data_IF_201084721044
#
_entry.id   IF_201084721044
#
_cell.length_a   1.000
_cell.length_b   1.000
_cell.length_c   1.000
_cell.angle_alpha   90.00
_cell.angle_beta   90.00
_cell.angle_gamma   90.00
#
_symmetry.space_group_name_H-M   'P 1'
#
loop_
_entity.id
_entity.type
_entity.pdbx_description
1 polymer ?
#
# COMPACT_ATOMS: atom_id res chain seq x y z
N UNK A 1 1.24 27.11 32.58
CA UNK A 1 1.53 27.94 31.73
C UNK A 1 2.01 26.71 30.31
N UNK A 2 1.08 26.92 29.32
CA UNK A 2 0.82 26.18 28.19
C UNK A 2 2.12 27.11 27.09
N UNK A 3 3.15 26.39 26.55
CA UNK A 3 3.92 26.56 25.18
C UNK A 3 3.84 25.19 24.47
N UNK A 4 3.90 25.60 23.05
CA UNK A 4 3.97 24.36 22.53
C UNK A 4 3.23 23.92 21.43
N UNK A 5 2.78 24.88 20.44
CA UNK A 5 1.61 24.97 19.43
C UNK A 5 3.12 23.57 18.39
N UNK A 6 2.81 22.49 18.58
CA UNK A 6 3.42 21.65 17.76
C UNK A 6 2.84 22.09 15.83
N UNK A 7 3.97 22.68 15.16
CA UNK A 7 3.22 22.74 13.20
C UNK A 7 3.74 21.46 13.44
N UNK A 8 2.19 20.82 13.19
CA UNK A 8 2.07 19.26 12.60
C UNK A 8 2.38 19.46 11.17
N UNK A 9 2.88 18.07 10.92
CA UNK A 9 3.35 18.34 9.19
C UNK A 9 1.74 18.49 8.47
N UNK A 10 2.09 19.40 8.07
CA UNK A 10 0.61 19.73 6.84
C UNK A 10 0.95 19.31 5.76
N UNK A 11 -0.21 18.24 5.09
CA UNK A 11 0.05 17.63 3.55
C UNK A 11 0.00 19.10 2.86
N UNK A 12 -0.05 18.54 1.68
CA UNK A 12 -0.51 19.68 0.42
C UNK A 12 -1.10 18.73 -0.73
N UNK A 13 -2.18 19.21 -1.20
CA UNK A 13 -2.83 19.12 -2.73
C UNK A 13 -1.64 18.78 -3.85
N UNK A 14 -1.95 17.46 -4.11
CA UNK A 14 -1.16 17.35 -5.38
C UNK A 14 -1.96 16.82 -6.55
N UNK A 15 -1.74 16.66 -7.96
CA UNK A 15 -2.08 15.07 -8.59
C UNK A 15 -0.70 14.68 -9.55
N UNK A 16 -1.39 13.72 -9.80
CA UNK A 16 -0.48 12.42 -10.15
C UNK A 16 1.15 13.20 -10.81
N UNK A 17 1.02 14.09 -11.54
CA UNK A 17 1.86 15.00 -12.31
C UNK A 17 2.97 15.59 -11.09
N UNK A 18 2.76 15.96 -10.56
CA UNK A 18 2.79 16.99 -9.60
C UNK A 18 4.21 15.95 -8.01
N UNK A 19 3.43 14.63 -7.84
CA UNK A 19 3.54 13.61 -6.96
C UNK A 19 4.84 13.40 -7.27
N UNK A 20 4.66 13.00 -8.75
CA UNK A 20 5.79 12.00 -9.96
C UNK A 20 6.90 12.23 -9.84
N UNK A 21 6.85 13.84 -10.35
CA UNK A 21 7.85 14.59 -10.69
C UNK A 21 8.34 15.34 -9.24
N UNK A 22 7.98 15.63 -7.66
CA UNK A 22 8.47 16.30 -6.69
C UNK A 22 10.08 15.18 -6.56
N UNK A 23 10.51 15.89 -5.89
CA UNK A 23 12.06 15.77 -5.37
C UNK A 23 12.08 16.57 -4.31
N UNK A 24 12.53 16.08 -2.66
CA UNK A 24 12.43 16.83 -1.50
C UNK A 24 13.78 15.54 -0.86
N UNK A 25 14.43 16.05 0.50
CA UNK A 25 15.32 15.59 1.44
C UNK A 25 14.54 15.27 2.46
N UNK A 26 13.43 15.85 2.36
CA UNK A 26 11.86 15.29 3.76
C UNK A 26 10.59 14.39 3.12
N UNK A 27 10.24 13.53 3.93
CA UNK A 27 8.78 13.60 3.73
C UNK A 27 7.86 14.28 3.17
N UNK A 28 7.18 14.75 2.11
CA UNK A 28 6.28 15.06 1.67
C UNK A 28 4.64 13.81 1.29
N UNK A 29 3.98 14.28 2.37
CA UNK A 29 2.38 14.34 2.56
C UNK A 29 1.43 14.66 1.21
N UNK A 30 1.38 14.18 0.20
CA UNK A 30 0.23 14.55 -0.26
C UNK A 30 -1.31 14.15 0.08
N UNK A 31 -1.96 15.02 -0.28
CA UNK A 31 -3.45 15.25 -0.65
C UNK A 31 -4.02 14.83 -2.05
N UNK A 32 -4.70 13.55 -2.77
CA UNK A 32 -4.56 13.70 -3.88
C UNK A 32 -5.98 14.51 -4.35
N UNK A 33 -5.82 15.62 -5.38
CA UNK A 33 -6.26 16.24 -5.68
C UNK A 33 -7.86 16.19 -6.18
N UNK A 34 -7.61 14.52 -6.86
CA UNK A 34 -9.00 14.02 -7.77
C UNK A 34 -9.67 13.17 -6.76
N UNK A 35 -8.95 13.04 -5.71
CA UNK A 35 -9.65 11.79 -4.60
C UNK A 35 -8.79 11.97 -2.94
N UNK A 36 -9.67 13.25 -2.27
CA UNK A 36 -9.62 13.65 -1.05
C UNK A 36 -9.61 12.42 0.08
N UNK A 37 -10.20 11.48 -0.19
CA UNK A 37 -9.68 10.24 0.19
C UNK A 37 -8.56 9.28 0.29
N UNK A 38 -7.66 10.45 -0.46
CA UNK A 38 -5.94 9.11 -0.81
C UNK A 38 -5.04 10.34 -0.46
N UNK A 39 -3.97 10.01 0.55
CA UNK A 39 -3.14 10.49 0.79
C UNK A 39 -1.81 9.65 0.67
N UNK A 40 -0.98 10.15 -0.35
CA UNK A 40 0.66 9.45 -0.72
C UNK A 40 1.37 10.26 0.20
N UNK A 41 2.40 9.51 1.23
CA UNK A 41 3.50 9.42 2.00
C UNK A 41 4.71 9.77 0.85
N UNK A 42 5.67 10.66 0.43
CA UNK A 42 6.53 10.50 -0.71
C UNK A 42 7.74 10.68 0.32
N UNK A 43 8.33 9.99 0.16
CA UNK A 43 9.17 9.14 1.07
C UNK A 43 10.95 9.86 0.20
N UNK A 44 11.93 9.87 1.41
CA UNK A 44 13.13 10.99 0.55
C UNK A 44 14.28 9.39 0.13
N UNK A 45 13.57 8.11 0.78
CA UNK A 45 14.44 7.27 1.51
C UNK A 45 13.54 5.85 1.17
N UNK A 46 13.82 4.65 0.70
CA UNK A 46 13.56 3.45 1.24
C UNK A 46 13.82 3.08 2.35
N UNK A 47 14.59 2.94 3.43
CA UNK A 47 14.67 2.83 4.80
C UNK A 47 13.60 3.12 5.68
N UNK A 48 13.44 4.87 5.58
CA UNK A 48 12.65 5.87 6.03
C UNK A 48 10.81 4.91 5.73
N UNK A 49 10.91 5.35 4.63
CA UNK A 49 9.42 4.27 3.93
C UNK A 49 9.39 2.62 5.19
N UNK A 50 10.43 2.16 4.70
CA UNK A 50 9.97 0.84 5.61
C UNK A 50 10.37 0.62 7.14
N UNK A 51 10.82 1.37 7.66
CA UNK A 51 10.72 2.06 8.95
C UNK A 51 8.88 2.37 9.53
N UNK A 52 9.14 3.13 8.53
CA UNK A 52 7.11 3.51 8.85
C UNK A 52 6.25 2.68 8.26
N UNK A 53 6.65 1.60 7.53
CA UNK A 53 5.23 0.74 7.34
C UNK A 53 5.22 -0.65 7.05
N UNK A 54 6.70 -1.13 6.96
CA UNK A 54 6.62 -2.49 6.76
C UNK A 54 6.01 -3.20 8.03
N UNK A 55 5.94 -2.49 8.98
CA UNK A 55 5.35 -3.65 10.63
C UNK A 55 3.40 -3.52 10.11
N UNK A 56 3.33 -2.40 9.53
CA UNK A 56 1.85 -2.38 9.44
C UNK A 56 1.49 -3.28 8.21
N UNK A 57 2.32 -2.94 6.76
CA UNK A 57 2.18 -4.09 5.84
C UNK A 57 2.30 -5.84 6.25
N UNK A 58 3.00 -5.60 7.05
CA UNK A 58 3.25 -7.31 7.83
C UNK A 58 2.02 -7.68 8.63
N UNK A 59 1.26 -6.70 9.30
CA UNK A 59 0.38 -7.31 10.03
C UNK A 59 -1.41 -6.94 9.08
N UNK A 60 -1.38 -6.38 7.79
CA UNK A 60 -2.14 -6.07 7.13
C UNK A 60 -2.41 -7.30 5.97
N UNK A 61 -1.24 -7.45 5.14
CA UNK A 61 -1.75 -7.49 4.41
C UNK A 61 -0.49 -9.07 3.87
N UNK A 62 0.45 -9.30 5.09
CA UNK A 62 1.17 -11.13 5.14
C UNK A 62 0.30 -11.58 5.53
N UNK A 63 0.57 -13.13 5.85
CA UNK A 63 0.61 -14.47 6.26
C UNK A 63 0.72 -14.31 7.65
N UNK A 64 -0.08 -14.46 8.55
CA UNK A 64 0.14 -15.07 9.67
C UNK A 64 -0.29 -16.60 10.26
N UNK A 65 0.49 -16.92 10.93
CA UNK A 65 0.42 -18.52 11.10
C UNK A 65 -0.11 -18.72 12.68
N UNK A 66 -0.34 -17.12 13.24
CA UNK A 66 -0.81 -17.06 14.29
C UNK A 66 -2.81 -17.28 14.64
N UNK A 67 -3.27 -17.64 15.07
CA UNK A 67 -4.79 -18.10 15.24
C UNK A 67 -5.21 -16.61 15.72
N UNK A 68 -4.54 -15.47 16.14
CA UNK A 68 -5.03 -14.02 15.99
C UNK A 68 -4.40 -13.08 15.50
N UNK A 69 -4.58 -11.76 15.08
CA UNK A 69 -3.62 -11.31 14.62
C UNK A 69 -2.79 -10.84 15.34
N UNK A 70 -1.73 -10.78 15.44
CA UNK A 70 -0.38 -10.10 16.26
C UNK A 70 0.58 -9.14 15.38
N UNK A 71 0.53 -7.82 16.17
CA UNK A 71 1.41 -6.85 15.99
C UNK A 71 2.72 -7.50 16.22
N UNK A 72 4.23 -7.60 15.39
CA UNK A 72 5.24 -8.12 15.90
C UNK A 72 5.87 -6.75 16.85
N UNK A 73 7.13 -7.12 17.33
CA UNK A 73 7.85 -6.36 18.07
C UNK A 73 8.81 -6.21 16.86
N UNK A 74 9.62 -5.04 16.94
CA UNK A 74 10.63 -4.37 16.43
C UNK A 74 12.12 -5.81 16.35
N UNK A 75 12.19 -6.70 17.38
CA UNK A 75 13.07 -7.92 17.13
C UNK A 75 12.14 -8.60 16.22
N UNK A 76 10.95 -9.43 16.47
CA UNK A 76 10.43 -10.44 15.85
C UNK A 76 10.23 -9.73 14.30
N UNK A 77 9.87 -8.67 13.60
CA UNK A 77 10.23 -7.82 12.33
C UNK A 77 11.51 -8.04 12.01
N UNK A 78 12.21 -7.66 12.73
CA UNK A 78 13.69 -7.89 11.77
C UNK A 78 14.28 -9.34 11.63
N UNK A 79 13.34 -10.32 12.50
CA UNK A 79 13.87 -11.71 11.75
C UNK A 79 12.88 -12.55 10.96
N UNK A 80 11.59 -11.70 11.13
CA UNK A 80 10.67 -12.31 10.25
C UNK A 80 11.31 -11.72 8.67
N UNK A 81 11.89 -10.35 8.44
CA UNK A 81 12.38 -9.51 7.17
C UNK A 81 13.55 -10.36 6.75
N UNK A 82 14.81 -10.55 7.56
CA UNK A 82 16.00 -11.53 7.37
C UNK A 82 15.12 -13.09 7.05
N UNK A 83 14.55 -13.78 7.73
CA UNK A 83 14.21 -15.41 7.25
C UNK A 83 12.78 -15.08 5.95
N UNK A 84 12.45 -13.84 5.25
CA UNK A 84 12.17 -13.60 3.88
C UNK A 84 13.51 -13.30 2.78
N UNK A 85 14.62 -13.15 3.48
CA UNK A 85 16.25 -12.87 2.83
C UNK A 85 15.92 -11.38 2.10
N UNK A 86 14.74 -10.66 2.72
CA UNK A 86 15.12 -8.92 2.97
C UNK A 86 15.47 -8.57 3.53
N UNK A 87 15.49 -7.29 3.04
CA UNK A 87 16.04 -6.14 3.87
C UNK A 87 14.49 -5.24 4.25
N UNK A 88 14.61 -4.09 5.83
CA UNK A 88 14.04 -2.78 5.76
C UNK A 88 13.61 -1.92 4.36
N UNK A 89 14.59 -1.65 3.47
CA UNK A 89 14.73 -0.83 2.16
C UNK A 89 14.02 -1.49 1.12
N UNK A 90 14.06 -3.26 0.81
CA UNK A 90 13.25 -4.35 -0.20
C UNK A 90 11.86 -4.71 0.31
N UNK A 91 11.52 -5.03 1.53
CA UNK A 91 10.75 -5.56 1.76
C UNK A 91 9.32 -4.92 1.16
N UNK A 92 9.10 -3.89 0.80
CA UNK A 92 8.18 -3.63 -0.18
C UNK A 92 8.50 -2.46 -0.75
N UNK A 93 8.20 -1.82 -1.99
CA UNK A 93 8.73 -0.77 -2.69
C UNK A 93 7.34 0.99 -2.52
N UNK A 94 6.00 -0.28 -2.37
CA UNK A 94 5.21 0.73 -1.90
C UNK A 94 4.07 -0.22 -0.95
N UNK A 95 3.17 1.04 -0.60
CA UNK A 95 2.62 0.35 0.96
C UNK A 95 1.03 0.96 0.34
N UNK A 96 -0.05 0.31 0.40
CA UNK A 96 -1.31 0.89 0.93
C UNK A 96 -2.35 0.41 2.05
N UNK A 97 -2.43 1.18 2.75
CA UNK A 97 -3.35 1.19 4.15
C UNK A 97 -4.46 1.56 4.62
N UNK A 98 -5.43 1.31 5.04
CA UNK A 98 -6.57 1.87 5.10
C UNK A 98 -6.57 2.47 6.57
N UNK A 99 -7.18 3.89 6.84
CA UNK A 99 -7.70 4.27 8.05
C UNK A 99 -7.88 3.29 9.36
N UNK A 100 -8.95 2.38 8.78
CA UNK A 100 -9.18 1.30 9.49
C UNK A 100 -8.46 0.66 9.82
N UNK A 101 -7.65 0.07 9.29
CA UNK A 101 -6.82 -0.77 9.52
C UNK A 101 -5.51 -0.27 10.40
N UNK A 102 -5.01 0.85 10.21
CA UNK A 102 -4.08 1.29 10.99
C UNK A 102 -4.64 1.76 12.61
N UNK A 103 -5.88 1.55 12.23
CA UNK A 103 -6.53 1.79 13.85
C UNK A 103 -6.40 0.58 14.59
N UNK A 104 -6.64 -1.10 13.38
CA UNK A 104 -6.20 -2.39 14.70
C UNK A 104 -4.96 -2.13 14.86
N UNK A 105 -3.90 -1.80 13.66
CA UNK A 105 -2.65 -1.97 14.21
C UNK A 105 -2.10 -1.26 15.39
N UNK A 106 -2.78 0.20 15.69
CA UNK A 106 -2.50 0.65 17.22
C UNK A 106 -3.17 -0.13 18.03
N UNK A 107 -4.12 -0.04 18.03
CA UNK A 107 -5.29 -0.87 19.17
C UNK A 107 -4.47 -2.37 19.43
N UNK A 108 -4.27 -3.15 18.69
CA UNK A 108 -3.20 -4.57 18.90
C UNK A 108 -2.16 -4.31 19.40
N UNK A 109 -1.16 -3.34 18.61
CA UNK A 109 -0.01 -2.62 19.50
C UNK A 109 -0.39 -2.38 21.24
N UNK A 110 -1.02 -1.30 21.34
CA UNK A 110 -1.53 -0.85 22.80
C UNK A 110 -2.19 -2.25 23.49
N UNK A 111 -2.80 -3.22 23.22
CA UNK A 111 -3.51 -4.18 24.05
C UNK A 111 -2.26 -4.95 24.48
N UNK A 112 -1.75 -5.33 23.21
CA UNK A 112 -0.34 -6.56 23.46
C UNK A 112 1.31 -5.77 23.94
N UNK A 113 1.08 -4.16 24.48
CA UNK A 113 2.55 -3.53 25.09
C UNK A 113 3.47 -3.46 23.82
N UNK A 114 2.98 -3.33 22.68
CA UNK A 114 4.54 -3.41 21.97
C UNK A 114 4.69 -1.83 21.36
N UNK A 115 5.20 -1.45 22.07
CA UNK A 115 6.12 -0.22 21.38
C UNK A 115 6.18 0.46 19.87
N UNK A 116 5.42 1.49 19.77
CA UNK A 116 5.53 1.94 18.29
C UNK A 116 7.27 2.64 17.94
N UNK A 117 7.27 2.60 17.14
CA UNK A 117 8.71 3.30 16.89
C UNK A 117 8.41 4.88 16.17
N UNK A 118 9.24 5.50 16.10
CA UNK A 118 9.58 7.02 15.75
C UNK A 118 8.38 7.53 14.66
N UNK A 119 8.83 6.80 13.52
CA UNK A 119 7.96 6.97 12.38
C UNK A 119 6.58 6.13 12.80
N UNK A 120 6.27 5.68 12.83
CA UNK A 120 4.80 4.93 13.46
C UNK A 120 4.17 5.85 14.35
N UNK A 121 4.63 6.26 15.06
CA UNK A 121 4.09 7.36 16.64
C UNK A 121 3.92 8.68 15.32
N UNK A 122 4.75 9.20 14.21
CA UNK A 122 4.50 10.25 13.45
C UNK A 122 2.86 9.61 12.74
N UNK A 123 3.15 8.61 12.04
CA UNK A 123 1.41 8.59 11.57
C UNK A 123 0.78 8.86 12.36
N UNK A 124 1.01 7.97 13.38
CA UNK A 124 -0.18 7.90 14.03
C UNK A 124 -1.23 9.48 14.59
N UNK A 125 0.13 10.70 14.59
CA UNK A 125 -0.36 11.64 15.44
C UNK A 125 -0.86 12.44 14.12
N UNK A 126 -0.13 12.42 13.38
CA UNK A 126 -0.78 12.77 11.90
C UNK A 126 -2.09 12.69 11.41
N UNK A 127 -1.87 11.00 11.83
CA UNK A 127 -3.84 10.70 11.80
C UNK A 127 -4.92 11.22 12.40
N UNK A 128 -4.54 11.53 13.47
CA UNK A 128 -5.13 12.76 15.12
C UNK A 128 -5.36 14.11 14.71
N UNK A 129 -4.06 14.40 13.77
CA UNK A 129 -4.34 15.79 13.92
C UNK A 129 -5.05 16.17 12.75
N UNK A 130 -5.29 15.32 11.66
CA UNK A 130 -5.86 15.12 10.32
C UNK A 130 -7.34 14.76 11.03
N UNK A 131 -7.66 14.24 12.10
CA UNK A 131 -8.75 13.82 12.18
C UNK A 131 -9.55 12.35 11.62
N UNK A 132 -8.49 11.88 11.14
CA UNK A 132 -9.08 10.81 10.58
C UNK A 132 -9.18 9.74 11.56
N UNK A 133 -8.40 9.47 12.64
CA UNK A 133 -8.59 8.47 14.15
C UNK A 133 -8.81 9.75 14.98
N UNK A 134 -9.66 8.60 16.63
CA UNK A 134 -9.72 9.75 17.08
C UNK A 134 -9.32 8.51 18.94
N UNK A 135 -8.30 9.27 19.63
CA UNK A 135 -8.15 8.35 20.86
C UNK A 135 -9.40 8.62 21.84
N UNK A 136 -9.97 7.39 22.27
CA UNK A 136 -10.86 7.77 22.98
C UNK A 136 -11.63 6.73 24.46
N UNK A 137 -11.46 6.77 25.50
CA UNK A 137 -11.78 5.73 26.68
C UNK A 137 -10.87 4.46 26.46
N UNK A 138 -9.24 4.90 25.88
CA UNK A 138 -8.53 4.08 25.98
C UNK A 138 -8.38 3.42 24.76
N UNK A 139 -8.66 3.41 23.42
CA UNK A 139 -8.80 2.71 22.47
C UNK A 139 -8.77 3.93 21.06
N UNK A 140 -7.94 3.47 19.97
CA UNK A 140 -8.09 4.39 18.80
C UNK A 140 -9.69 3.84 17.68
N UNK A 141 -10.28 5.23 17.82
CA UNK A 141 -11.47 4.83 16.61
C UNK A 141 -11.31 5.77 15.37
N UNK A 142 -11.84 4.93 14.22
CA UNK A 142 -11.80 5.31 12.99
C UNK A 142 -12.55 6.44 12.51
N UNK A 143 -12.45 7.74 12.69
CA UNK A 143 -12.92 8.61 12.11
C UNK A 143 -13.50 8.36 10.24
N UNK A 144 -12.79 8.52 9.55
CA UNK A 144 -13.05 8.29 8.46
C UNK A 144 -11.85 6.97 7.74
N UNK A 145 -13.21 6.06 8.15
CA UNK A 145 -12.51 3.94 8.00
C UNK A 145 -11.73 4.34 6.51
N UNK A 146 -12.53 4.70 5.60
CA UNK A 146 -11.99 4.25 3.83
C UNK A 146 -11.16 5.07 3.43
N UNK A 147 -10.35 6.18 4.12
CA UNK A 147 -9.18 7.15 3.87
C UNK A 147 -8.31 6.14 3.53
N UNK A 148 -7.66 6.29 2.35
CA UNK A 148 -6.17 5.49 2.07
C UNK A 148 -4.98 6.00 2.35
N UNK A 149 -3.80 6.03 3.07
CA UNK A 149 -2.62 6.17 3.41
C UNK A 149 -1.86 4.81 2.19
N UNK A 150 -1.47 5.77 1.03
CA UNK A 150 -0.48 5.29 0.08
C UNK A 150 1.04 5.77 0.99
N UNK A 151 2.41 4.82 0.36
CA UNK A 151 3.80 5.11 0.81
C UNK A 151 4.36 4.81 -0.76
N UNK A 152 5.08 5.66 -1.14
CA UNK A 152 6.09 5.44 -2.22
C UNK A 152 7.35 6.22 -1.98
N UNK A 153 8.43 5.71 -2.90
CA UNK A 153 10.08 6.31 -2.71
C UNK A 153 9.81 7.60 -3.72
N UNK A 154 11.05 8.34 -3.22
CA UNK A 154 11.70 9.18 -4.45
C UNK A 154 12.51 8.11 -5.14
N UNK A 155 12.79 8.95 -6.56
CA UNK A 155 13.90 8.28 -6.99
C UNK A 155 15.00 8.48 -6.80
N UNK A 156 15.77 7.40 -6.21
CA UNK A 156 17.03 7.58 -5.67
C UNK A 156 18.69 6.76 -6.54
N UNK A 157 19.30 7.19 -6.26
CA UNK A 157 20.94 6.45 -7.23
C UNK A 157 20.94 5.35 -5.77
N UNK A 158 21.37 4.39 -6.28
CA UNK A 158 21.91 2.96 -5.12
C UNK A 158 22.52 3.71 -3.99
N UNK A 159 22.30 3.73 -2.90
CA UNK A 159 23.17 3.60 -1.11
C UNK A 159 23.71 2.25 -0.95
N UNK A 160 24.15 2.65 0.05
CA UNK A 160 24.57 1.20 0.89
C UNK A 160 24.07 0.25 1.17
N UNK A 161 22.63 0.60 1.54
CA UNK A 161 21.78 -0.17 2.25
C UNK A 161 20.35 -0.07 1.75
N UNK A 162 20.33 0.57 0.10
CA UNK A 162 19.32 0.98 -0.82
C UNK A 162 19.22 0.64 -2.04
N UNK A 163 18.66 -0.10 -2.52
CA UNK A 163 18.42 -0.26 -4.05
C UNK A 163 18.29 0.97 -4.77
N UNK A 164 18.77 1.15 -6.01
CA UNK A 164 18.46 2.44 -7.37
C UNK A 164 16.42 2.01 -6.94
N UNK A 165 16.10 3.52 -7.17
CA UNK A 165 14.55 3.99 -7.54
C UNK A 165 14.90 4.70 -9.01
N UNK A 166 14.52 4.42 -9.83
CA UNK A 166 15.00 4.73 -11.47
C UNK A 166 13.40 5.68 -11.19
N UNK A 167 13.05 6.69 -12.37
CA UNK A 167 12.41 7.50 -12.92
C UNK A 167 11.14 6.45 -13.14
N UNK A 168 11.45 5.48 -14.15
CA UNK A 168 10.31 4.66 -14.26
C UNK A 168 9.69 3.25 -13.28
N UNK A 169 10.91 3.25 -12.62
CA UNK A 169 10.00 2.52 -11.04
C UNK A 169 9.28 3.45 -10.38
N UNK A 170 9.46 4.67 -9.83
CA UNK A 170 8.94 4.99 -9.47
C UNK A 170 7.20 5.31 -9.87
N UNK A 171 7.45 5.77 -11.24
CA UNK A 171 5.64 6.02 -11.78
C UNK A 171 5.06 4.62 -12.00
N UNK A 172 5.65 3.57 -11.81
CA UNK A 172 5.15 2.09 -11.95
C UNK A 172 4.81 2.09 -10.70
N UNK A 173 5.17 2.46 -9.26
CA UNK A 173 4.60 2.43 -8.06
C UNK A 173 3.35 3.52 -7.67
N UNK A 174 4.45 4.18 -7.80
CA UNK A 174 2.96 5.36 -7.96
C UNK A 174 2.18 5.00 -8.60
N UNK A 175 1.29 5.12 -9.93
CA UNK A 175 0.42 4.48 -10.69
C UNK A 175 -0.23 3.00 -10.28
N UNK A 176 0.59 1.86 -9.77
CA UNK A 176 0.09 1.05 -8.61
C UNK A 176 -0.43 0.85 -7.61
N UNK A 177 0.31 1.86 -6.39
CA UNK A 177 -0.43 2.56 -5.25
C UNK A 177 -1.86 3.21 -5.41
N UNK A 178 -1.52 4.23 -6.37
CA UNK A 178 -3.00 5.11 -6.83
C UNK A 178 -4.07 4.27 -7.26
N UNK A 179 -3.66 2.81 -7.74
CA UNK A 179 -5.05 2.18 -8.08
C UNK A 179 -5.33 1.27 -6.54
N UNK A 180 -5.12 0.55 -5.51
CA UNK A 180 -5.34 0.82 -4.30
C UNK A 180 -6.45 1.65 -4.35
N UNK A 181 -5.78 2.96 -3.67
CA UNK A 181 -6.72 4.36 -3.53
C UNK A 181 -8.00 4.17 -4.29
N UNK A 182 -8.23 4.39 -5.37
CA UNK A 182 -9.19 3.54 -6.44
C UNK A 182 -10.02 2.64 -6.01
N UNK A 183 -9.32 1.90 -5.75
CA UNK A 183 -10.13 0.44 -5.55
C UNK A 183 -11.09 0.52 -4.33
N UNK A 184 -10.24 1.57 -2.93
CA UNK A 184 -11.52 1.80 -1.85
C UNK A 184 -11.63 2.65 -1.89
N UNK A 185 -11.82 3.65 -2.56
CA UNK A 185 -12.33 4.54 -2.93
C UNK A 185 -13.66 4.97 -3.80
N UNK A 186 -13.52 3.93 -4.96
CA UNK A 186 -14.39 4.29 -5.99
C UNK A 186 -15.60 2.43 -5.81
N UNK A 187 -16.64 2.91 -4.79
CA UNK A 187 -17.14 1.71 -4.78
C UNK A 187 -17.94 0.38 -5.89
N UNK A 188 -18.17 1.59 -7.15
CA UNK A 188 -18.88 0.88 -8.11
C UNK A 188 -17.44 0.31 -8.79
N UNK A 189 -16.34 0.82 -9.33
CA UNK A 189 -14.98 0.03 -9.29
C UNK A 189 -14.84 -1.17 -8.85
N UNK A 190 -14.80 -1.07 -7.36
CA UNK A 190 -14.76 -2.15 -6.04
C UNK A 190 -15.47 -3.31 -6.33
N UNK A 191 -16.67 -2.93 -6.97
CA UNK A 191 -17.68 -4.07 -6.89
C UNK A 191 -17.38 -4.70 -8.48
N UNK A 192 -17.26 -3.92 -9.37
CA UNK A 192 -16.75 -4.23 -10.58
C UNK A 192 -15.48 -5.71 -10.63
N UNK A 193 -14.27 -4.71 -9.99
CA UNK A 193 -13.50 -5.85 -9.74
C UNK A 193 -13.33 -7.34 -8.80
N UNK A 194 -14.49 -7.32 -7.88
CA UNK A 194 -14.93 -8.31 -7.19
C UNK A 194 -15.61 -9.21 -7.96
N UNK A 195 -16.50 -8.47 -9.15
CA UNK A 195 -17.15 -9.10 -10.62
C UNK A 195 -16.05 -10.00 -11.24
N UNK A 196 -15.29 -8.89 -11.90
CA UNK A 196 -14.41 -9.48 -12.84
C UNK A 196 -13.60 -11.25 -11.81
N UNK A 197 -13.03 -10.72 -10.48
CA UNK A 197 -12.49 -12.19 -10.08
C UNK A 197 -13.48 -13.68 -10.18
N UNK A 198 -14.34 -13.08 -9.64
CA UNK A 198 -15.69 -14.59 -9.45
C UNK A 198 -16.39 -14.94 -10.85
N UNK A 199 -16.68 -14.00 -10.95
CA UNK A 199 -17.81 -13.98 -12.30
C UNK A 199 -17.01 -14.52 -13.72
N UNK A 200 -15.61 -13.26 -13.97
CA UNK A 200 -14.89 -13.26 -15.53
C UNK A 200 -13.31 -13.83 -15.25
N UNK A 201 -12.99 -13.94 -14.52
CA UNK A 201 -11.58 -14.55 -14.40
C UNK A 201 -12.46 -16.75 -14.32
N UNK A 202 -10.99 -17.37 -15.33
CA UNK A 202 -11.29 -18.84 -14.96
C UNK A 202 -10.50 -19.21 -13.23
N UNK A 203 -10.75 -20.06 -13.11
CA UNK A 203 -10.12 -20.56 -12.06
C UNK A 203 -8.71 -20.91 -11.81
N UNK A 204 -8.33 -21.58 -13.37
CA UNK A 204 -6.89 -21.06 -13.63
C UNK A 204 -6.25 -20.09 -13.11
N UNK A 205 -6.95 -19.20 -13.94
CA UNK A 205 -6.24 -17.48 -13.79
C UNK A 205 -6.03 -17.03 -12.17
N UNK A 206 -7.30 -17.52 -11.62
CA UNK A 206 -7.49 -16.72 -10.02
C UNK A 206 -6.23 -17.95 -9.93
N UNK A 207 -5.89 -18.83 -9.77
CA UNK A 207 -5.23 -19.71 -9.00
C UNK A 207 -3.28 -19.08 -9.59
N UNK A 208 -3.65 -18.84 -10.95
CA UNK A 208 -2.43 -18.02 -11.35
C UNK A 208 -1.90 -16.73 -10.75
N UNK A 209 -2.92 -16.08 -9.98
CA UNK A 209 -2.37 -14.84 -9.57
C UNK A 209 -2.40 -15.06 -7.80
N UNK A 210 -2.92 -16.09 -7.27
CA UNK A 210 -2.73 -16.38 -5.93
C UNK A 210 -1.40 -17.39 -5.88
N UNK A 211 -0.66 -17.84 -6.45
CA UNK A 211 0.81 -18.55 -6.82
C UNK A 211 1.48 -17.11 -7.08
N UNK A 212 1.28 -16.12 -7.71
CA UNK A 212 1.97 -15.09 -8.31
C UNK A 212 2.36 -14.33 -6.97
N UNK A 213 1.09 -13.72 -5.86
CA UNK A 213 0.90 -13.38 -5.08
C UNK A 213 1.54 -13.76 -3.79
N UNK A 214 1.44 -15.08 -4.10
CA UNK A 214 2.40 -15.91 -2.75
C UNK A 214 3.53 -15.91 -2.92
N UNK A 215 4.09 -15.09 -3.47
CA UNK A 215 6.06 -15.42 -4.06
C UNK A 215 6.10 -13.85 -3.65
N UNK A 216 5.27 -13.20 -2.95
CA UNK A 216 5.58 -12.00 -2.05
C UNK A 216 4.85 -12.09 -0.64
N UNK A 217 4.37 -13.30 -0.67
CA UNK A 217 3.81 -13.28 0.88
C UNK A 217 2.62 -13.17 1.36
N UNK A 218 1.90 -12.55 0.28
CA UNK A 218 0.31 -11.88 0.89
C UNK A 218 -0.36 -12.88 1.11
N UNK A 219 -1.42 -12.70 1.85
CA UNK A 219 -2.29 -13.80 2.61
C UNK A 219 -3.62 -14.00 1.29
N UNK A 220 -3.20 -15.50 0.82
CA UNK A 220 -4.22 -15.94 -0.16
C UNK A 220 -5.21 -16.41 0.30
N UNK A 221 -5.89 -16.57 1.59
CA UNK A 221 -6.74 -16.61 2.24
C UNK A 221 -7.82 -15.14 2.34
N UNK A 222 -7.29 -14.00 2.43
CA UNK A 222 -8.15 -12.84 2.16
C UNK A 222 -8.55 -12.48 0.48
N UNK A 223 -9.31 -12.78 0.13
CA UNK A 223 -9.86 -12.38 -1.22
C UNK A 223 -9.89 -10.84 -1.07
N UNK A 224 -10.02 -10.36 -0.39
CA UNK A 224 -10.51 -8.58 -1.06
C UNK A 224 -9.02 -8.20 -0.86
N UNK A 225 -7.75 -8.51 -0.34
CA UNK A 225 -6.60 -8.74 -0.64
C UNK A 225 -6.02 -8.86 -1.80
N UNK A 226 -6.36 -10.10 -2.46
CA UNK A 226 -6.17 -10.66 -3.87
C UNK A 226 -6.90 -9.88 -4.92
N UNK A 227 -8.55 -9.31 -4.88
CA UNK A 227 -8.78 -8.63 -5.35
C UNK A 227 -8.33 -7.22 -6.02
N UNK A 228 -8.15 -6.64 -4.70
CA UNK A 228 -7.37 -5.50 -4.65
C UNK A 228 -5.82 -5.10 -5.28
N UNK A 229 -4.79 -6.21 -5.14
CA UNK A 229 -3.60 -6.90 -5.68
C UNK A 229 -3.70 -7.27 -7.57
N UNK A 230 -5.02 -7.80 -7.59
CA UNK A 230 -5.37 -8.42 -9.06
C UNK A 230 -5.24 -7.29 -10.03
N UNK A 231 -6.26 -6.28 -9.51
CA UNK A 231 -6.24 -4.95 -10.58
C UNK A 231 -5.49 -3.84 -10.68
N UNK A 232 -4.46 -3.68 -9.39
CA UNK A 232 -3.71 -3.28 -9.29
C UNK A 232 -2.48 -3.96 -10.95
N UNK A 233 -1.89 -4.83 -10.37
CA UNK A 233 -1.07 -5.83 -11.07
C UNK A 233 -1.43 -5.76 -12.32
N UNK A 234 -2.90 -6.54 -13.26
CA UNK A 234 -2.89 -6.44 -14.10
C UNK A 234 -3.38 -5.18 -15.13
N UNK A 235 -3.74 -3.78 -14.60
CA UNK A 235 -3.95 -2.43 -15.31
C UNK A 235 -2.94 -1.77 -14.89
N UNK A 236 -2.33 -1.63 -13.81
CA UNK A 236 -1.68 -0.52 -13.28
C UNK A 236 -0.20 -0.29 -13.19
N UNK A 237 0.29 -1.80 -13.47
CA UNK A 237 1.79 -2.32 -13.07
C UNK A 237 2.24 -2.39 -14.94
N UNK A 238 2.62 -1.41 -15.52
CA UNK A 238 3.22 -0.88 -16.76
C UNK A 238 5.13 -1.65 -16.62
N UNK A 239 5.61 -2.05 -15.41
CA UNK A 239 6.70 -2.27 -15.39
C UNK A 239 7.24 -4.07 -15.69
N UNK A 240 7.01 -4.63 -17.03
CA UNK A 240 7.20 -6.23 -16.85
C UNK A 240 8.36 -6.46 -16.02
N UNK A 241 9.58 -6.14 -15.10
CA UNK A 241 10.18 -6.30 -14.09
C UNK A 241 9.60 -6.70 -12.85
N UNK A 242 8.14 -5.64 -13.18
CA UNK A 242 7.07 -6.24 -11.68
C UNK A 242 6.35 -6.90 -12.03
N UNK A 243 5.86 -7.27 -12.98
CA UNK A 243 4.54 -7.94 -13.53
C UNK A 243 4.42 -8.45 -15.35
N UNK A 244 4.45 -9.10 -15.05
CA UNK A 244 4.40 -10.07 -17.01
C UNK A 244 3.58 -11.25 -16.97
N UNK A 245 3.18 -11.61 -17.91
CA UNK A 245 2.53 -12.99 -18.20
C UNK A 245 3.66 -13.70 -17.87
N UNK A 246 4.55 -14.10 -18.05
CA UNK A 246 5.65 -15.34 -17.80
C UNK A 246 5.51 -14.99 -16.32
N UNK A 247 5.31 -14.22 -15.59
CA UNK A 247 5.52 -13.65 -14.01
C UNK A 247 4.54 -14.41 -13.30
N UNK A 248 3.48 -14.31 -13.93
CA UNK A 248 2.24 -14.52 -13.81
C UNK A 248 1.84 -16.07 -14.33
N UNK A 249 2.61 -16.69 -15.29
CA UNK A 249 2.48 -18.10 -15.68
C UNK A 249 1.19 -18.37 -16.44
N UNK A 250 1.20 -17.70 -17.50
CA UNK A 250 0.16 -17.20 -18.71
C UNK A 250 0.62 -17.00 -19.84
N UNK A 251 0.03 -16.95 -20.81
CA UNK A 251 1.07 -16.85 -22.25
C UNK A 251 0.60 -14.95 -22.60
N UNK A 252 1.08 -14.15 -23.31
CA UNK A 252 1.00 -13.00 -23.60
C UNK A 252 -0.40 -12.84 -23.60
N UNK A 253 -1.21 -13.43 -25.33
CA UNK A 253 -2.12 -13.91 -25.29
C UNK A 253 -3.11 -13.67 -24.59
N UNK A 254 -3.13 -14.41 -23.18
CA UNK A 254 -4.25 -14.39 -22.24
C UNK A 254 -4.11 -13.49 -21.36
N UNK A 255 -2.62 -12.87 -21.13
CA UNK A 255 -2.52 -11.53 -20.20
C UNK A 255 -3.64 -10.79 -20.88
N UNK A 256 -2.90 -10.39 -22.15
CA UNK A 256 -3.64 -9.53 -23.07
C UNK A 256 -5.49 -9.32 -23.09
N UNK A 257 -5.71 -10.73 -23.11
CA UNK A 257 -6.64 -11.05 -23.14
C UNK A 257 -7.84 -10.76 -22.08
N UNK A 258 -6.97 -10.88 -20.60
CA UNK A 258 -7.67 -10.30 -19.05
C UNK A 258 -7.69 -8.93 -19.41
N UNK A 259 -6.21 -8.29 -19.82
CA UNK A 259 -6.38 -7.08 -19.89
C UNK A 259 -7.88 -6.11 -20.32
N UNK A 260 -7.55 -6.46 -22.16
CA UNK A 260 -8.82 -6.12 -22.89
C UNK A 260 -10.63 -6.39 -22.09
N UNK A 261 -10.63 -7.67 -21.63
CA UNK A 261 -11.55 -7.91 -20.79
C UNK A 261 -12.15 -6.45 -19.76
N UNK A 262 -10.80 -6.78 -19.09
CA UNK A 262 -11.34 -6.04 -18.03
C UNK A 262 -11.62 -4.26 -18.27
N UNK A 263 -10.78 -3.84 -19.21
CA UNK A 263 -11.07 -2.54 -19.91
C UNK A 263 -12.35 -2.68 -20.32
N UNK A 264 -12.64 -3.42 -21.07
CA UNK A 264 -14.28 -3.11 -21.54
C UNK A 264 -15.29 -3.16 -20.70
N UNK A 265 -15.19 -4.01 -19.73
CA UNK A 265 -16.23 -3.73 -18.45
C UNK A 265 -16.04 -2.80 -17.64
N UNK A 266 -14.67 -2.06 -17.38
CA UNK A 266 -14.77 -1.23 -16.33
C UNK A 266 -16.02 0.01 -16.38
N UNK A 267 -15.89 0.32 -14.69
CA UNK A 267 -16.61 1.89 -15.17
C UNK A 267 -15.76 2.84 -15.28
N UNK A 268 -16.27 3.75 -15.63
CA UNK A 268 -15.58 5.13 -15.05
C UNK A 268 -14.66 5.27 -13.64
N UNK A 269 -13.48 5.57 -14.35
CA UNK A 269 -12.18 5.57 -13.34
C UNK A 269 -11.19 6.94 -13.67
N UNK A 270 -10.53 7.85 -12.17
CA UNK A 270 -9.78 8.66 -12.59
C UNK A 270 -8.36 8.17 -13.12
N UNK A 271 -7.79 6.91 -13.52
CA UNK A 271 -6.43 6.77 -13.57
C UNK A 271 -6.62 6.10 -15.09
N UNK A 272 -5.05 6.52 -15.69
CA UNK A 272 -4.94 5.69 -16.68
C UNK A 272 -4.54 4.09 -16.62
N UNK A 273 -5.67 2.68 -17.03
CA UNK A 273 -5.55 2.13 -17.41
C UNK A 273 -4.15 1.70 -18.74
N UNK A 274 -3.43 0.78 -18.25
CA UNK A 274 -2.91 0.27 -19.65
C UNK A 274 -2.81 -0.40 -20.37
#
# INVERSE_FOLDING_TARGET
MATGCAWGQQFVTGEFQTVLNTRSESLTIWQMAENPNVYVFDFPGLSFQGRSFNRITQFTEQQTTEPYPKVLSNAELSRFIEAARRTQADFAFGHDVLVSELVQFFNYATRDKVELNQEEIFIRDFLTEQGLIRFWRGFYQAMRPDVVLLSIPQPQPRQASEPVVTVGARHAILLHELAHGEYYTNSHYQKFCQRFWYETLTEGQREAFKRFLSNFNYAVTNDELLINEMQAYLMFTPDPKSFSASKLGVSEAELQQMRSTFKRGSPPIRLPMM
#
